data_IF_892993920657
#
_entry.id   IF_892993920657
#
_cell.length_a   1.000
_cell.length_b   1.000
_cell.length_c   1.000
_cell.angle_alpha   90.00
_cell.angle_beta   90.00
_cell.angle_gamma   90.00
#
_symmetry.space_group_name_H-M   'P 1'
#
loop_
_entity.id
_entity.type
_entity.pdbx_description
1 polymer ?
#
# COMPACT_ATOMS: atom_id res chain seq x y z
N UNK A 1 4.58 -5.43 15.93
CA UNK A 1 3.41 -6.51 15.52
C UNK A 1 2.60 -6.67 16.36
N UNK A 2 3.09 -7.24 17.72
CA UNK A 2 2.00 -7.32 18.85
C UNK A 2 1.43 -6.31 19.07
N UNK A 3 1.88 -5.15 19.53
CA UNK A 3 1.57 -3.99 19.56
C UNK A 3 0.00 -3.41 18.66
N UNK A 4 0.49 -3.60 17.27
CA UNK A 4 -0.80 -3.33 16.55
C UNK A 4 -1.51 -4.03 16.67
N UNK A 5 -1.50 -5.56 16.54
CA UNK A 5 -2.71 -6.81 16.74
C UNK A 5 -3.61 -6.53 17.86
N UNK A 6 -2.70 -6.25 19.16
CA UNK A 6 -3.38 -5.75 20.51
C UNK A 6 -4.03 -4.74 20.57
N UNK A 7 -3.78 -4.00 20.06
CA UNK A 7 -4.30 -2.59 20.04
C UNK A 7 -5.57 -2.16 19.07
N UNK A 8 -5.51 -3.29 17.87
CA UNK A 8 -6.79 -3.74 16.79
C UNK A 8 -7.49 -4.16 17.55
N UNK A 9 -7.19 -5.17 18.34
CA UNK A 9 -8.11 -6.44 19.26
C UNK A 9 -9.21 -5.54 20.21
N UNK A 10 -8.28 -4.47 20.75
CA UNK A 10 -8.89 -4.03 21.92
C UNK A 10 -10.16 -3.03 21.34
N UNK A 11 -9.56 -2.26 20.34
CA UNK A 11 -10.55 -1.45 19.31
C UNK A 11 -11.81 -2.27 18.87
N UNK A 12 -12.08 -3.23 18.80
CA UNK A 12 -13.17 -4.30 18.12
C UNK A 12 -13.65 -4.77 19.39
N UNK A 13 -13.14 -5.18 20.63
CA UNK A 13 -13.53 -5.79 21.87
C UNK A 13 -14.67 -4.67 22.57
N UNK A 14 -14.24 -3.07 22.22
CA UNK A 14 -14.76 -2.08 23.24
C UNK A 14 -16.20 -1.78 22.45
N UNK A 15 -17.38 -2.05 23.03
CA UNK A 15 -18.60 -1.80 22.37
C UNK A 15 -18.79 0.06 22.02
N UNK A 16 -19.44 0.18 20.87
CA UNK A 16 -19.78 1.27 20.16
C UNK A 16 -20.74 2.54 21.10
N UNK A 17 -21.17 1.94 21.93
CA UNK A 17 -21.96 2.47 23.42
C UNK A 17 -21.13 3.79 24.18
N UNK A 18 -19.81 3.73 24.54
CA UNK A 18 -18.39 4.43 25.00
C UNK A 18 -18.06 5.23 23.68
N UNK A 19 -18.69 6.32 23.27
CA UNK A 19 -18.07 6.76 22.66
C UNK A 19 -16.44 7.39 22.36
N UNK A 20 -15.98 7.71 23.66
CA UNK A 20 -14.86 8.64 24.30
C UNK A 20 -13.88 7.35 24.41
N UNK A 21 -14.22 5.96 25.02
CA UNK A 21 -13.46 4.90 24.85
C UNK A 21 -12.99 4.57 24.01
N UNK A 22 -14.30 4.67 22.59
CA UNK A 22 -13.84 4.03 21.41
C UNK A 22 -12.95 4.52 20.70
N UNK A 23 -13.03 5.99 20.61
CA UNK A 23 -12.55 6.60 19.82
C UNK A 23 -10.99 6.98 21.07
N UNK A 24 -10.67 7.02 21.86
CA UNK A 24 -9.47 7.00 22.25
C UNK A 24 -8.82 5.38 22.39
N UNK A 25 -9.47 4.48 22.10
CA UNK A 25 -8.39 3.37 21.77
C UNK A 25 -8.21 3.33 19.91
N UNK A 26 -9.04 4.01 19.24
CA UNK A 26 -8.41 3.95 18.19
C UNK A 26 -7.84 5.18 17.83
N UNK A 27 -7.46 6.20 18.81
CA UNK A 27 -6.45 7.26 18.26
C UNK A 27 -5.32 6.59 18.75
N UNK A 28 -5.19 5.71 20.15
CA UNK A 28 -4.13 4.82 20.23
C UNK A 28 -3.39 3.64 19.42
N UNK A 29 -4.44 2.83 18.16
CA UNK A 29 -4.12 1.99 17.67
C UNK A 29 -3.39 3.74 16.54
N UNK A 30 -4.47 4.16 15.68
CA UNK A 30 -3.63 4.76 14.76
C UNK A 30 -2.34 5.37 14.78
N UNK A 31 -2.20 5.72 16.49
CA UNK A 31 -0.52 6.20 16.65
C UNK A 31 0.48 5.44 17.08
N UNK A 32 0.05 3.72 17.36
CA UNK A 32 0.59 2.75 17.13
C UNK A 32 0.82 2.58 15.66
N UNK A 33 0.35 2.53 15.32
CA UNK A 33 0.36 2.40 13.33
C UNK A 33 1.39 3.35 13.14
N UNK A 34 1.28 4.66 12.81
CA UNK A 34 2.10 5.91 12.35
C UNK A 34 3.49 5.57 13.46
N UNK A 35 3.68 4.68 14.64
CA UNK A 35 5.06 5.02 15.23
C UNK A 35 5.62 3.75 14.29
N UNK A 36 5.08 2.64 13.80
CA UNK A 36 5.54 1.45 12.79
C UNK A 36 5.56 1.88 11.60
N UNK A 37 4.84 2.61 11.18
CA UNK A 37 5.40 3.46 9.89
C UNK A 37 6.41 4.68 9.60
N UNK A 38 7.17 4.78 11.35
CA UNK A 38 7.81 5.81 11.24
C UNK A 38 9.45 5.99 10.47
N UNK A 39 10.14 4.36 10.66
CA UNK A 39 11.11 4.33 9.90
C UNK A 39 11.10 4.81 7.80
N UNK A 40 9.51 4.65 7.71
CA UNK A 40 9.52 5.29 6.25
C UNK A 40 9.66 7.08 5.80
N UNK A 41 9.75 7.64 6.74
CA UNK A 41 10.16 8.64 7.05
C UNK A 41 11.44 9.18 6.54
N UNK A 42 12.53 8.54 6.84
CA UNK A 42 14.01 8.23 6.16
C UNK A 42 13.93 8.01 4.75
N UNK A 43 12.54 7.82 4.06
CA UNK A 43 12.91 7.26 1.88
C UNK A 43 12.70 9.03 1.92
N UNK A 44 12.28 10.05 2.62
CA UNK A 44 12.00 11.04 2.42
C UNK A 44 10.99 11.69 2.25
N UNK A 45 10.79 13.41 3.16
CA UNK A 45 9.75 14.29 2.50
C UNK A 45 8.62 14.20 1.44
N UNK A 46 9.54 15.05 0.43
CA UNK A 46 8.99 14.92 -0.57
C UNK A 46 8.28 13.90 -1.50
N UNK A 47 9.04 12.27 -1.01
CA UNK A 47 8.23 11.07 -2.13
C UNK A 47 7.20 10.76 -1.09
N UNK A 48 7.14 11.25 0.25
CA UNK A 48 6.25 10.87 0.97
C UNK A 48 4.55 11.54 0.86
N UNK A 49 4.89 12.75 0.50
CA UNK A 49 3.98 13.54 0.21
C UNK A 49 3.48 13.32 -1.33
N UNK A 50 4.51 12.98 -2.25
CA UNK A 50 3.56 12.73 -3.54
C UNK A 50 3.07 11.04 -3.14
N UNK A 51 3.08 10.12 -2.71
CA UNK A 51 2.98 8.72 -2.40
C UNK A 51 1.60 9.18 -1.77
N UNK A 52 1.51 10.26 -0.58
CA UNK A 52 0.07 10.59 -0.03
C UNK A 52 -1.01 10.88 -1.07
N UNK A 53 -0.53 12.16 -1.77
CA UNK A 53 -1.60 12.82 -3.28
C UNK A 53 -1.97 11.49 -3.56
N UNK A 54 -1.08 10.69 -4.53
CA UNK A 54 -1.48 9.34 -5.27
C UNK A 54 -2.37 8.42 -4.72
N UNK A 55 -2.34 7.77 -3.24
CA UNK A 55 -3.03 7.39 -2.45
C UNK A 55 -4.40 7.90 -2.50
N UNK A 56 -4.25 8.81 -1.87
CA UNK A 56 -5.32 9.84 -1.99
C UNK A 56 -6.57 9.63 -3.68
N UNK A 57 -5.83 10.10 -4.58
CA UNK A 57 -6.02 9.63 -5.65
C UNK A 57 -6.90 8.43 -5.78
N UNK A 58 -6.37 7.72 -6.07
CA UNK A 58 -6.40 5.59 -6.06
C UNK A 58 -8.06 5.79 -4.71
N UNK A 59 -7.48 5.77 -3.97
CA UNK A 59 -8.77 5.76 -2.58
C UNK A 59 -10.00 6.29 -3.11
N UNK A 60 -10.05 7.81 -3.40
CA UNK A 60 -10.63 8.24 -3.86
C UNK A 60 -12.01 8.08 -5.20
N UNK A 61 -11.06 7.56 -6.11
CA UNK A 61 -11.53 7.09 -7.63
C UNK A 61 -12.01 5.69 -7.26
N UNK A 62 -11.19 5.08 -6.42
CA UNK A 62 -11.84 3.17 -6.40
C UNK A 62 -13.33 3.53 -5.37
N UNK A 63 -13.02 4.04 -4.14
CA UNK A 63 -14.35 4.60 -3.13
C UNK A 63 -15.94 4.70 -4.24
N UNK A 64 -15.36 6.17 -4.86
CA UNK A 64 -16.69 6.52 -5.91
C UNK A 64 -16.76 5.55 -6.71
N UNK A 65 -16.04 4.40 -7.71
CA UNK A 65 -16.26 3.62 -8.37
C UNK A 65 -17.45 2.11 -7.41
N UNK A 66 -16.54 2.05 -5.99
CA UNK A 66 -17.18 0.65 -5.63
C UNK A 66 -18.86 1.73 -4.78
N UNK A 67 -19.13 2.92 -4.66
CA UNK A 67 -20.28 3.42 -4.45
C UNK A 67 -21.52 3.09 -5.70
N UNK A 68 -21.14 3.32 -6.55
CA UNK A 68 -21.46 3.23 -8.31
C UNK A 68 -21.99 1.93 -8.74
N UNK A 69 -21.04 0.62 -8.16
CA UNK A 69 -20.78 -0.66 -8.73
C UNK A 69 -22.08 -1.37 -8.19
N UNK A 70 -22.45 -2.27 -8.70
CA UNK A 70 -23.33 -3.36 -8.52
C UNK A 70 -23.26 -4.24 -7.21
N UNK A 71 -23.46 -4.54 -5.80
CA UNK A 71 -22.85 -5.30 -5.31
C UNK A 71 -23.17 -6.47 -4.97
N UNK A 72 -23.44 -7.11 -5.81
CA UNK A 72 -23.65 -8.68 -5.79
C UNK A 72 -21.95 -9.15 -6.20
N UNK A 73 -21.38 -8.45 -7.19
CA UNK A 73 -20.77 -9.07 -7.94
C UNK A 73 -19.50 -9.11 -7.13
N UNK A 74 -19.00 -8.16 -6.27
CA UNK A 74 -17.47 -8.10 -5.18
C UNK A 74 -17.89 -8.64 -4.24
N UNK A 75 -18.79 -8.77 -3.47
CA UNK A 75 -19.15 -10.07 -2.27
C UNK A 75 -18.71 -11.72 -2.63
N UNK A 76 -19.13 -11.62 -3.82
CA UNK A 76 -18.27 -12.82 -4.27
C UNK A 76 -16.97 -13.08 -4.39
N UNK A 77 -16.01 -12.25 -4.71
CA UNK A 77 -14.97 -11.99 -5.12
C UNK A 77 -14.09 -12.24 -3.87
N UNK A 78 -14.23 -12.32 -2.89
CA UNK A 78 -13.90 -12.58 -1.76
C UNK A 78 -12.94 -14.06 -1.50
N UNK A 79 -12.98 -14.93 -2.21
CA UNK A 79 -12.22 -15.87 -2.28
C UNK A 79 -11.16 -15.97 -3.41
N UNK A 80 -11.31 -15.46 -4.63
CA UNK A 80 -9.74 -15.34 -5.01
C UNK A 80 -9.51 -13.85 -4.69
N UNK A 81 -9.58 -13.09 -4.08
CA UNK A 81 -8.98 -11.93 -2.85
C UNK A 81 -8.30 -12.92 -1.66
N UNK A 82 -8.63 -13.61 -1.33
CA UNK A 82 -8.18 -14.04 -0.35
C UNK A 82 -7.15 -15.16 -0.64
N UNK A 83 -7.13 -15.97 -1.86
CA UNK A 83 -6.03 -16.83 -2.45
C UNK A 83 -4.93 -15.42 -2.75
N UNK A 84 -5.14 -14.51 -3.23
CA UNK A 84 -4.33 -13.47 -3.83
C UNK A 84 -3.51 -12.90 -2.67
N UNK A 85 -4.26 -12.67 -1.58
CA UNK A 85 -3.40 -12.62 -0.24
C UNK A 85 -2.53 -13.23 0.08
N UNK A 86 -2.87 -14.55 -0.01
CA UNK A 86 -1.72 -15.68 0.48
C UNK A 86 -0.53 -15.67 -0.35
N UNK A 87 -0.68 -15.21 -1.94
CA UNK A 87 0.43 -15.63 -2.58
C UNK A 87 1.20 -14.34 -2.43
N UNK A 88 0.97 -12.96 -1.99
CA UNK A 88 1.57 -11.69 -1.87
C UNK A 88 2.00 -12.15 -0.26
N UNK A 89 1.54 -13.02 0.58
CA UNK A 89 1.96 -13.17 2.10
C UNK A 89 3.43 -14.26 1.60
N UNK A 90 3.16 -15.17 1.06
CA UNK A 90 4.02 -16.17 1.02
C UNK A 90 5.08 -15.76 0.39
N UNK A 91 5.02 -13.89 -0.68
CA UNK A 91 5.70 -13.91 -1.41
C UNK A 91 6.65 -12.58 -0.79
N UNK A 92 5.43 -12.16 0.44
CA UNK A 92 6.56 -11.21 1.48
C UNK A 92 7.41 -11.95 2.62
N UNK A 93 7.20 -13.21 3.37
CA UNK A 93 7.74 -14.13 3.82
C UNK A 93 8.87 -15.12 2.82
N UNK A 94 9.03 -15.37 1.86
CA UNK A 94 10.33 -15.27 0.85
C UNK A 94 11.24 -14.14 0.60
N UNK A 95 10.55 -13.41 0.47
CA UNK A 95 11.58 -12.05 0.23
C UNK A 95 12.67 -11.84 1.44
N UNK A 96 12.74 -12.59 2.78
CA UNK A 96 13.34 -12.09 3.62
C UNK A 96 14.70 -13.37 3.64
N UNK A 97 14.43 -14.24 2.50
CA UNK A 97 15.48 -15.65 2.67
C UNK A 97 15.85 -15.37 0.74
N UNK A 98 15.44 -14.28 0.28
CA UNK A 98 15.95 -14.79 -1.32
C UNK A 98 16.42 -12.62 -1.14
N UNK A 99 17.68 -12.37 -1.39
CA UNK A 99 17.61 -10.86 -1.77
C UNK A 99 17.08 -10.56 -2.99
N UNK A 100 16.91 -9.19 -3.16
CA UNK A 100 16.24 -8.82 -4.03
C UNK A 100 16.96 -8.53 -5.36
N UNK A 101 18.47 -8.56 -5.13
CA UNK A 101 19.69 -8.49 -6.38
C UNK A 101 19.32 -9.83 -7.03
N UNK A 102 18.91 -10.95 -6.82
CA UNK A 102 18.58 -12.21 -7.52
C UNK A 102 17.31 -12.06 -8.13
N UNK A 103 16.90 -13.18 -9.50
CA UNK A 103 16.16 -12.88 -10.38
C UNK A 103 14.81 -13.13 -9.63
N UNK A 104 14.89 -14.30 -8.61
CA UNK A 104 13.63 -14.97 -7.71
C UNK A 104 13.53 -13.55 -6.97
N UNK A 105 14.64 -13.14 -6.40
CA UNK A 105 14.02 -11.81 -5.29
C UNK A 105 13.51 -10.74 -5.98
N UNK A 106 13.80 -10.60 -6.88
CA UNK A 106 13.22 -9.33 -7.79
C UNK A 106 12.32 -9.73 -8.11
N UNK A 107 11.96 -10.98 -8.71
CA UNK A 107 10.58 -11.59 -8.79
C UNK A 107 9.57 -11.46 -7.76
N UNK A 108 10.01 -11.92 -6.44
CA UNK A 108 9.35 -11.82 -5.40
C UNK A 108 8.58 -9.78 -5.03
N UNK A 109 9.76 -9.75 -4.93
CA UNK A 109 9.76 -8.04 -4.70
C UNK A 109 8.61 -7.42 -5.13
N UNK A 110 8.63 -7.91 -6.86
CA UNK A 110 8.19 -6.98 -7.87
C UNK A 110 6.12 -7.82 -7.56
N UNK A 111 6.10 -8.90 -7.13
CA UNK A 111 5.06 -9.55 -6.77
C UNK A 111 4.27 -8.67 -5.19
N UNK A 112 5.24 -8.51 -4.37
CA UNK A 112 5.00 -8.06 -3.25
C UNK A 112 4.57 -6.28 -3.18
N UNK A 113 5.30 -5.60 -4.29
CA UNK A 113 5.23 -4.21 -4.41
C UNK A 113 3.71 -4.23 -5.19
N UNK A 114 4.16 -4.67 -7.03
CA UNK A 114 3.20 -4.40 -7.31
C UNK A 114 1.88 -5.48 -7.50
N UNK A 115 2.33 -6.36 -7.45
CA UNK A 115 0.89 -7.54 -7.23
C UNK A 115 0.01 -7.17 -5.95
N UNK A 116 0.73 -6.60 -4.96
CA UNK A 116 0.14 -6.57 -4.06
C UNK A 116 -0.96 -4.66 -3.83
N UNK A 117 -0.30 -4.34 -4.63
CA UNK A 117 -1.22 -2.70 -4.89
C UNK A 117 -2.37 -2.77 -5.34
N UNK A 118 -2.41 -3.63 -6.61
CA UNK A 118 -3.44 -4.22 -7.39
C UNK A 118 -4.16 -4.90 -6.29
N UNK A 119 -4.00 -5.69 -5.16
CA UNK A 119 -4.59 -6.70 -4.56
C UNK A 119 -5.37 -5.90 -3.51
N UNK A 120 -4.58 -4.96 -3.04
CA UNK A 120 -5.35 -4.00 -1.82
C UNK A 120 -6.14 -3.05 -2.56
N UNK A 121 -6.05 -2.43 -4.06
CA UNK A 121 -7.05 -1.71 -4.38
C UNK A 121 -8.20 -2.59 -4.40
N UNK A 122 -7.88 -3.53 -4.95
CA UNK A 122 -9.50 -4.51 -5.18
C UNK A 122 -10.55 -5.20 -3.60
N UNK A 123 -9.18 -5.03 -2.63
CA UNK A 123 -9.91 -5.06 -1.22
C UNK A 123 -10.50 -3.94 -0.49
N UNK A 124 -9.88 -2.33 -1.11
CA UNK A 124 -10.71 -1.63 -0.65
C UNK A 124 -11.65 -1.47 -1.79
N UNK A 125 -12.16 -2.08 -2.98
CA UNK A 125 -13.31 -1.75 -3.19
C UNK A 125 -14.50 -3.10 -2.68
N UNK A 126 -13.92 -4.18 -2.44
CA UNK A 126 -14.70 -5.13 -1.98
C UNK A 126 -15.35 -4.78 -0.52
N UNK A 127 -14.28 -4.11 0.13
CA UNK A 127 -14.48 -3.70 1.33
C UNK A 127 -15.26 -2.36 1.38
N UNK A 128 -15.67 -1.44 1.03
CA UNK A 128 -16.12 -0.27 1.01
C UNK A 128 -17.57 -0.31 0.47
N UNK A 129 -17.65 -2.05 -0.44
CA UNK A 129 -18.84 -2.37 -1.02
C UNK A 129 -19.36 -3.38 0.44
N UNK A 130 -18.99 -4.07 1.02
CA UNK A 130 -19.08 -5.04 2.23
C UNK A 130 -19.73 -4.02 2.91
N UNK A 131 -18.90 -3.01 3.32
CA UNK A 131 -19.45 -1.84 4.41
C UNK A 131 -20.40 -1.31 4.02
N UNK A 132 -21.05 -0.75 2.94
CA UNK A 132 -22.23 -0.09 2.51
C UNK A 132 -23.22 -1.00 2.72
N UNK A 133 -23.01 -2.44 1.84
CA UNK A 133 -24.04 -3.48 2.43
C UNK A 133 -24.51 -3.66 4.26
N UNK A 134 -23.11 -3.89 4.73
CA UNK A 134 -23.48 -3.78 6.64
C UNK A 134 -24.27 -2.64 6.74
N UNK A 135 -24.12 -1.46 6.19
CA UNK A 135 -24.64 -0.43 6.94
C UNK A 135 -26.34 -0.59 6.35
N UNK A 136 -26.65 -0.49 5.13
CA UNK A 136 -27.69 -1.24 4.74
C UNK A 136 -29.07 -2.06 5.58
N UNK A 137 -28.42 -3.12 5.71
CA UNK A 137 -28.81 -4.25 6.34
C UNK A 137 -29.11 -3.96 8.25
N UNK A 138 -28.20 -3.32 8.82
CA UNK A 138 -27.96 -3.11 10.19
C UNK A 138 -28.59 -2.60 10.61
N UNK A 139 -29.99 -2.28 11.38
CA UNK A 139 -31.09 -1.43 11.82
C UNK A 139 -30.24 -0.57 13.04
N UNK A 140 -30.79 1.06 12.51
CA UNK A 140 -30.18 1.87 13.88
C UNK A 140 -30.81 1.93 15.30
N UNK A 141 -32.05 1.16 15.51
CA UNK A 141 -32.30 1.34 16.72
C UNK A 141 -31.45 0.04 17.45
N UNK A 142 -30.77 -0.78 17.48
CA UNK A 142 -30.19 -1.75 18.35
C UNK A 142 -30.82 -3.05 18.28
N UNK A 143 -32.20 -3.05 17.70
CA UNK A 143 -33.00 -4.03 17.98
C UNK A 143 -33.19 -4.53 16.20
N UNK A 144 -33.03 -5.54 16.30
CA UNK A 144 -33.08 -6.16 14.65
C UNK A 144 -34.80 -6.97 14.68
N UNK A 145 -35.90 -6.43 14.00
CA UNK A 145 -37.37 -7.14 14.19
C UNK A 145 -37.40 -8.63 13.31
N UNK A 146 -37.59 -9.21 13.44
CA UNK A 146 -37.65 -10.54 12.92
C UNK A 146 -38.92 -11.01 13.28
N UNK A 147 -39.58 -11.44 11.70
CA UNK A 147 -40.98 -12.33 12.29
C UNK A 147 -40.63 -13.99 12.35
N UNK A 148 -41.67 -14.37 13.40
CA UNK A 148 -41.43 -15.61 13.22
C UNK A 148 -42.45 -16.38 12.80
N UNK A 149 -42.06 -17.63 12.60
CA UNK A 149 -42.98 -18.79 11.17
C UNK A 149 -44.67 -18.47 11.52
N UNK A 150 -44.81 -17.97 12.73
CA UNK A 150 -46.39 -17.44 12.75
C UNK A 150 -46.34 -15.91 12.69
N UNK A 151 -45.85 -15.37 12.17
CA UNK A 151 -46.01 -13.99 11.38
C UNK A 151 -45.89 -13.16 13.03
N UNK A 152 -45.97 -13.30 13.41
CA UNK A 152 -45.72 -12.48 14.73
C UNK A 152 -43.68 -11.63 14.88
N UNK A 153 -44.04 -10.03 15.03
CA UNK A 153 -42.92 -9.59 15.45
C UNK A 153 -42.21 -9.85 16.57
N UNK A 154 -40.82 -10.40 16.55
CA UNK A 154 -40.09 -10.58 17.43
C UNK A 154 -38.77 -9.66 17.27
N UNK A 155 -38.34 -8.97 18.41
CA UNK A 155 -37.39 -7.92 18.77
C UNK A 155 -36.37 -8.91 19.37
N UNK A 156 -35.23 -8.94 19.07
CA UNK A 156 -33.86 -9.66 19.37
C UNK A 156 -32.84 -8.32 19.10
N UNK A 157 -31.85 -8.06 19.96
CA UNK A 157 -30.89 -7.41 20.71
C UNK A 157 -30.31 -7.60 19.48
N UNK A 158 -29.69 -6.46 18.33
CA UNK A 158 -29.04 -6.26 17.40
C UNK A 158 -27.70 -5.85 17.97
N UNK A 159 -26.54 -6.06 17.64
CA UNK A 159 -25.16 -5.24 17.53
C UNK A 159 -25.76 -3.99 16.39
N UNK A 160 -25.65 -2.82 17.51
CA UNK A 160 -25.85 -1.26 16.69
C UNK A 160 -24.15 -1.84 15.65
N UNK A 161 -24.91 -0.82 14.77
CA UNK A 161 -23.99 -0.68 13.43
C UNK A 161 -22.70 0.05 14.58
N UNK A 162 -21.32 0.08 13.98
CA UNK A 162 -20.08 0.05 14.82
C UNK A 162 -19.41 1.12 13.94
N UNK A 163 -19.53 2.08 13.24
CA UNK A 163 -18.66 2.65 11.95
C UNK A 163 -17.34 2.41 12.35
N UNK A 164 -16.68 2.49 13.70
CA UNK A 164 -15.06 2.21 13.76
C UNK A 164 -14.80 0.78 13.63
N UNK A 165 -15.09 -0.17 13.94
CA UNK A 165 -14.73 -1.64 13.65
C UNK A 165 -14.97 -2.12 12.21
N UNK A 166 -16.32 -1.25 11.78
CA UNK A 166 -16.52 -1.65 9.96
C UNK A 166 -15.73 -0.50 9.07
N UNK A 167 -14.97 0.53 9.47
CA UNK A 167 -13.66 1.07 8.76
C UNK A 167 -12.32 0.68 9.74
N UNK A 168 -12.55 -0.48 9.95
CA UNK A 168 -10.98 -1.07 10.69
C UNK A 168 -10.59 -1.45 9.16
N UNK A 169 -11.37 -2.47 7.91
CA UNK A 169 -10.80 -3.23 7.28
C UNK A 169 -10.14 -1.81 5.94
N UNK A 170 -10.95 -1.00 6.00
CA UNK A 170 -10.84 0.56 4.53
C UNK A 170 -9.14 0.65 4.61
N UNK A 171 -9.06 1.16 6.23
CA UNK A 171 -8.10 2.06 6.47
C UNK A 171 -6.51 1.77 6.45
N UNK A 172 -6.80 0.07 7.13
CA UNK A 172 -5.37 -0.96 6.35
C UNK A 172 -5.39 -1.07 5.24
N UNK A 173 -6.28 -1.46 3.94
CA UNK A 173 -6.00 -1.62 2.53
C UNK A 173 -5.61 0.09 2.30
N UNK A 174 -5.60 1.11 2.94
CA UNK A 174 -5.67 2.48 2.65
C UNK A 174 -3.84 2.56 2.87
N UNK A 175 -3.68 1.47 4.09
CA UNK A 175 -2.31 2.01 4.73
C UNK A 175 -1.55 1.51 4.06
N UNK A 176 -2.05 0.06 2.96
CA UNK A 176 -0.93 -0.99 2.67
C UNK A 176 -0.95 -0.29 0.99
N UNK A 177 -2.09 0.30 0.65
CA UNK A 177 -1.72 0.77 -0.80
C UNK A 177 -0.69 2.33 -0.52
N UNK A 178 -0.56 2.96 0.20
CA UNK A 178 0.36 3.90 0.75
C UNK A 178 1.98 3.31 0.94
N UNK A 179 1.99 2.52 1.83
CA UNK A 179 3.50 2.00 1.88
C UNK A 179 4.03 1.21 0.59
N UNK A 180 3.21 0.65 -0.21
CA UNK A 180 3.39 0.19 -1.51
C UNK A 180 4.05 1.44 -2.37
N UNK A 181 2.66 2.64 -2.44
CA UNK A 181 3.33 3.41 -3.30
C UNK A 181 4.69 4.54 -2.56
N UNK A 182 4.96 4.51 -1.55
CA UNK A 182 6.10 4.74 -0.81
C UNK A 182 7.55 3.83 -1.24
N UNK A 183 7.10 2.79 -1.44
CA UNK A 183 8.15 1.72 -2.00
C UNK A 183 8.55 2.02 -3.34
N UNK A 184 7.44 1.64 -4.63
CA UNK A 184 7.64 2.30 -5.42
C UNK A 184 8.40 3.48 -6.02
N UNK A 185 7.95 4.80 -5.41
CA UNK A 185 8.37 6.09 -5.99
C UNK A 185 9.81 6.35 -5.17
N UNK A 186 10.22 5.23 -4.00
CA UNK A 186 11.28 5.14 -3.14
C UNK A 186 12.43 4.48 -3.96
N UNK A 187 12.07 3.13 -4.79
CA UNK A 187 12.95 2.70 -5.50
C UNK A 187 13.08 3.40 -6.93
N UNK A 188 12.47 3.68 -7.52
CA UNK A 188 12.46 4.74 -8.63
C UNK A 188 13.11 6.14 -8.49
N UNK A 189 12.91 6.58 -7.06
CA UNK A 189 14.15 7.98 -7.04
C UNK A 189 15.93 7.30 -6.95
N UNK A 190 16.15 6.17 -6.51
CA UNK A 190 17.20 5.58 -6.46
C UNK A 190 17.47 5.07 -7.59
N UNK A 191 17.06 4.08 -8.75
CA UNK A 191 17.44 4.06 -9.88
C UNK A 191 17.49 4.98 -11.15
N UNK A 192 16.75 6.22 -10.61
CA UNK A 192 17.20 7.46 -11.45
C UNK A 192 18.11 8.22 -11.20
N UNK A 193 18.77 8.11 -9.63
CA UNK A 193 19.84 8.63 -9.50
C UNK A 193 20.98 7.59 -9.69
N UNK A 194 21.39 6.25 -9.31
CA UNK A 194 21.87 5.27 -10.56
C UNK A 194 22.37 5.27 -11.74
N UNK A 195 21.00 5.53 -12.39
CA UNK A 195 21.34 5.81 -13.78
C UNK A 195 21.70 7.10 -14.53
N UNK A 196 21.27 8.28 -13.59
CA UNK A 196 22.26 9.61 -13.87
C UNK A 196 23.55 9.19 -13.23
N UNK A 197 24.58 8.48 -12.17
CA UNK A 197 25.42 8.25 -11.94
C UNK A 197 26.37 7.45 -13.25
N UNK A 198 25.78 6.09 -13.46
CA UNK A 198 25.92 6.11 -15.07
C UNK A 198 25.98 6.55 -16.02
N UNK A 199 25.28 7.57 -15.99
CA UNK A 199 25.14 8.39 -17.42
C UNK A 199 26.61 9.47 -17.30
N UNK A 200 26.64 9.78 -15.99
CA UNK A 200 27.89 10.65 -15.35
C UNK A 200 29.09 10.12 -15.61
N UNK A 201 29.63 9.06 -15.11
CA UNK A 201 30.20 7.79 -15.66
C UNK A 201 30.94 7.79 -17.08
N UNK A 202 29.85 7.13 -17.74
CA UNK A 202 30.12 6.98 -19.00
C UNK A 202 30.60 8.63 -19.80
N UNK A 203 29.90 10.08 -19.17
CA UNK A 203 30.33 10.63 -20.14
C UNK A 203 32.13 11.15 -19.34
N UNK A 204 32.52 10.96 -18.23
CA UNK A 204 33.37 11.53 -17.56
C UNK A 204 34.71 10.03 -18.47
N UNK A 205 34.28 8.89 -18.56
CA UNK A 205 34.78 8.00 -19.65
C UNK A 205 34.71 8.42 -21.31
N UNK A 206 33.82 8.87 -21.73
CA UNK A 206 34.24 9.78 -22.78
C UNK A 206 34.71 10.81 -23.00
N UNK A 207 35.00 11.44 -22.13
CA UNK A 207 36.08 12.95 -21.89
C UNK A 207 37.61 12.40 -22.14
N UNK A 208 37.64 11.18 -21.25
CA UNK A 208 38.79 10.40 -21.28
C UNK A 208 39.68 10.16 -22.40
N UNK A 209 38.64 9.48 -22.99
CA UNK A 209 39.31 8.80 -24.59
C UNK A 209 39.35 9.20 -25.16
N UNK A 210 38.31 10.96 -25.53
CA UNK A 210 39.01 12.32 -26.28
C UNK A 210 39.59 12.90 -25.77
N UNK A 211 40.47 13.20 -24.75
CA UNK A 211 41.33 13.73 -24.26
C UNK A 211 42.74 12.82 -24.77
N UNK A 212 42.86 11.35 -24.49
CA UNK A 212 44.15 10.11 -24.90
C UNK A 212 44.02 10.81 -26.57
N UNK A 213 43.13 10.73 -27.20
CA UNK A 213 43.19 10.90 -28.91
C UNK A 213 43.43 12.00 -29.10
N UNK A 214 42.95 13.38 -28.70
CA UNK A 214 43.86 14.46 -28.88
C UNK A 214 45.36 15.12 -28.43
N UNK A 215 45.37 14.18 -27.57
CA UNK A 215 46.69 14.33 -27.11
C UNK A 215 47.97 13.21 -27.83
N UNK A 216 47.32 12.25 -28.71
CA UNK A 216 47.98 11.30 -29.51
C UNK A 216 48.02 11.95 -30.85
N UNK A 217 46.79 12.66 -31.18
CA UNK A 217 46.74 13.95 -32.54
C UNK A 217 47.96 14.55 -32.13
N UNK A 218 48.22 15.25 -30.93
CA UNK A 218 49.42 16.65 -31.01
C UNK A 218 50.75 15.83 -30.96
N UNK A 219 50.94 14.77 -30.65
CA UNK A 219 52.45 14.15 -30.54
C UNK A 219 52.60 13.68 -31.77
N UNK A 220 51.74 13.41 -32.46
CA UNK A 220 52.02 12.81 -33.84
C UNK A 220 52.58 13.93 -34.89
N UNK A 221 51.29 15.38 -34.68
CA UNK A 221 52.03 16.83 -35.47
C UNK A 221 53.38 16.65 -35.01
N UNK A 222 53.42 16.97 -33.37
CA UNK A 222 54.99 17.73 -33.06
C UNK A 222 56.13 16.70 -33.66
N UNK A 223 55.83 15.20 -33.52
CA UNK A 223 56.73 13.90 -34.46
C UNK A 223 56.79 14.54 -35.69
N UNK A 224 55.85 14.79 -36.72
CA UNK A 224 56.37 14.92 -38.11
C UNK A 224 56.79 16.23 -38.22
N UNK A 225 56.76 17.42 -37.17
CA UNK A 225 57.42 18.78 -37.09
C UNK A 225 59.15 18.72 -36.85
N UNK A 226 59.34 17.77 -36.72
CA UNK A 226 60.81 17.39 -36.03
C UNK A 226 61.50 16.72 -37.13
N UNK A 227 60.88 16.28 -37.73
CA UNK A 227 61.39 15.15 -39.23
C UNK A 227 61.68 15.76 -40.46
N UNK A 228 61.01 17.18 -40.39
CA UNK A 228 60.98 17.90 -41.59
C UNK A 228 61.95 18.65 -41.63
#
# INVERSE_FOLDING_TARGET
>A
MAVIVGTGMVVRSIPYENLVMKHGAWAVHCAAMGAVLAPLIFMGGPVMMRAAWYTAGVVMGLSATAMCAPSEKFLMMGGPLAMGLGVVFAANIGSFFFPAHTALGAGLASIVVYGGLILFSAFLLYDTQRLIKKAEITPNTGYQTYYNEYGQPMQVSAPRFDPINAQLSIYMDVLNIFIRMVMILGVAKIFFFAKLIDRFNLLIYYLYLYLNFLHSRVKNDVVKRWLN
#
